data_IF_041419358048
#
_entry.id   IF_041419358048
#
_cell.length_a   1.000
_cell.length_b   1.000
_cell.length_c   1.000
_cell.angle_alpha   90.00
_cell.angle_beta   90.00
_cell.angle_gamma   90.00
#
_symmetry.space_group_name_H-M   'P 1'
#
loop_
_entity.id
_entity.type
_entity.pdbx_description
1 polymer ?
#
# COMPACT_ATOMS: atom_id res chain seq x y z
N UNK A 1 -4.88 2.25 -2.15
CA UNK A 1 -4.66 4.08 -2.53
C UNK A 1 -6.12 4.71 -2.16
N UNK A 2 -7.53 4.20 -2.46
CA UNK A 2 -8.44 4.71 -1.91
C UNK A 2 -8.52 5.81 -0.58
N UNK A 3 -8.34 4.60 0.08
CA UNK A 3 -7.96 4.93 1.38
C UNK A 3 -7.56 5.63 2.27
N UNK A 4 -6.26 5.85 1.84
CA UNK A 4 -5.30 6.78 1.76
C UNK A 4 -5.06 8.13 1.06
N UNK A 5 -5.98 8.00 0.21
CA UNK A 5 -6.17 9.24 -0.81
C UNK A 5 -7.80 9.71 -0.15
N UNK A 6 -8.71 9.55 -0.75
CA UNK A 6 -10.40 9.64 -0.63
C UNK A 6 -10.58 9.57 0.90
N UNK A 7 -10.15 8.34 1.65
CA UNK A 7 -10.57 7.67 2.87
C UNK A 7 -9.67 8.77 3.93
N UNK A 8 -8.66 9.50 3.34
CA UNK A 8 -7.55 10.93 4.18
C UNK A 8 -7.45 9.41 5.30
N UNK A 9 -6.66 8.50 4.96
CA UNK A 9 -6.15 7.99 6.13
C UNK A 9 -4.88 7.87 6.30
N UNK A 10 -3.87 7.94 7.57
CA UNK A 10 -2.98 8.11 7.55
C UNK A 10 -2.29 7.13 7.27
N UNK A 11 -2.58 5.66 7.71
CA UNK A 11 -1.88 4.57 7.52
C UNK A 11 -2.70 3.56 6.73
N UNK A 12 -2.34 2.00 6.25
CA UNK A 12 -2.84 1.08 6.10
C UNK A 12 -2.24 0.05 6.38
N UNK A 13 -3.32 -0.67 7.35
CA UNK A 13 -2.39 -2.40 7.81
C UNK A 13 -2.64 -3.40 6.99
N UNK A 14 -1.55 -4.44 6.98
CA UNK A 14 -2.52 -5.77 6.13
C UNK A 14 -1.67 -6.96 6.60
N UNK A 15 -2.25 -7.73 6.50
CA UNK A 15 -1.31 -9.01 7.09
C UNK A 15 -1.44 -9.85 6.55
N UNK A 16 -2.34 -10.69 5.98
CA UNK A 16 -2.70 -12.05 5.22
C UNK A 16 -2.22 -12.36 3.95
N UNK A 17 -2.38 -10.76 3.22
CA UNK A 17 -1.46 -10.76 1.80
C UNK A 17 -0.13 -10.94 1.79
N UNK A 18 0.30 -10.47 3.14
CA UNK A 18 2.21 -10.60 3.02
C UNK A 18 2.31 -11.64 3.07
N UNK A 19 1.50 -12.12 4.40
CA UNK A 19 2.26 -13.61 4.94
C UNK A 19 1.96 -14.44 4.36
N UNK A 20 1.05 -15.08 3.29
CA UNK A 20 0.53 -15.90 2.16
C UNK A 20 1.40 -15.12 0.98
N UNK A 21 2.29 -14.49 1.00
CA UNK A 21 3.00 -14.40 -0.51
C UNK A 21 2.27 -13.66 -1.46
N UNK A 22 1.03 -13.39 -1.35
CA UNK A 22 -0.32 -12.86 -2.34
C UNK A 22 0.10 -11.47 -2.89
N UNK A 23 0.89 -10.74 -2.16
CA UNK A 23 1.74 -9.58 -2.98
C UNK A 23 3.40 -9.59 -1.79
N UNK A 24 4.43 -9.40 -2.81
CA UNK A 24 5.56 -8.64 -1.85
C UNK A 24 5.17 -7.09 -1.75
N UNK A 25 5.99 -7.01 -0.21
CA UNK A 25 5.88 -5.70 0.22
C UNK A 25 6.29 -4.27 -0.86
N UNK A 26 7.59 -4.82 -1.87
CA UNK A 26 7.70 -3.42 -2.65
C UNK A 26 7.06 -3.55 -3.95
N UNK A 27 5.81 -4.43 -4.13
CA UNK A 27 4.80 -4.14 -5.70
C UNK A 27 3.76 -3.51 -5.03
N UNK A 28 3.44 -3.98 -3.41
CA UNK A 28 2.67 -2.59 -2.73
C UNK A 28 2.81 -1.12 -2.49
N UNK A 29 4.13 -0.91 -2.90
CA UNK A 29 4.50 0.19 -2.63
C UNK A 29 5.05 0.99 -4.07
N UNK A 30 5.12 -0.05 -4.64
CA UNK A 30 5.38 0.56 -6.39
C UNK A 30 4.21 0.72 -6.78
N UNK A 31 2.95 0.11 -6.76
CA UNK A 31 1.81 0.61 -6.90
C UNK A 31 1.05 1.71 -6.11
N UNK A 32 1.59 2.01 -5.00
CA UNK A 32 0.94 3.31 -4.18
C UNK A 32 1.96 4.55 -4.76
N UNK A 33 2.94 4.46 -4.68
CA UNK A 33 3.99 5.19 -5.44
C UNK A 33 3.85 6.10 -6.88
N UNK A 34 3.47 4.97 -7.79
CA UNK A 34 2.48 5.05 -9.27
C UNK A 34 1.23 5.79 -9.35
N UNK A 35 0.52 6.31 -7.91
CA UNK A 35 -0.74 6.67 -7.91
C UNK A 35 -0.84 7.69 -6.98
N UNK A 36 1.05 8.25 -6.53
CA UNK A 36 1.24 9.37 -6.12
C UNK A 36 0.90 9.67 -4.82
N UNK A 37 0.18 8.50 -4.26
CA UNK A 37 0.95 8.07 -2.76
C UNK A 37 2.42 8.29 -1.99
N UNK A 38 2.96 8.98 -1.45
CA UNK A 38 4.25 9.35 -0.95
C UNK A 38 4.08 7.80 0.20
N UNK A 39 4.72 6.79 -0.43
CA UNK A 39 5.79 6.28 0.40
C UNK A 39 7.12 5.80 0.46
N UNK A 40 7.83 5.35 1.45
CA UNK A 40 9.07 4.99 1.43
C UNK A 40 9.68 3.75 0.52
N UNK A 41 10.19 4.49 -0.70
CA UNK A 41 10.80 2.59 -1.57
C UNK A 41 11.69 2.38 -0.88
#
# INVERSE_FOLDING_TARGET
YEGLTIGKADAALAASIFHYQTYAIHEAKDYLAKRGVAVRL
#
